data_IF_413406456570
#
_entry.id   IF_413406456570
#
_cell.length_a   1.000
_cell.length_b   1.000
_cell.length_c   1.000
_cell.angle_alpha   90.00
_cell.angle_beta   90.00
_cell.angle_gamma   90.00
#
_symmetry.space_group_name_H-M   'P 1'
#
loop_
_entity.id
_entity.type
_entity.pdbx_description
1 polymer ?
#
# COMPACT_ATOMS: atom_id res chain seq x y z
N UNK A 1 -20.11 -54.46 -7.75
CA UNK A 1 -20.14 -52.80 -6.46
C UNK A 1 -18.85 -52.13 -7.39
N UNK A 2 -19.66 -50.67 -7.97
CA UNK A 2 -18.31 -50.06 -7.80
C UNK A 2 -17.41 -49.55 -7.08
N UNK A 3 -16.32 -49.07 -6.90
CA UNK A 3 -15.00 -49.33 -6.52
C UNK A 3 -15.46 -47.92 -5.94
N UNK A 4 -16.55 -46.80 -6.14
CA UNK A 4 -17.04 -45.72 -5.82
C UNK A 4 -17.78 -45.99 -4.40
N UNK A 5 -18.59 -46.83 -5.14
CA UNK A 5 -19.84 -47.75 -4.13
C UNK A 5 -19.17 -48.05 -2.92
N UNK A 6 -17.48 -48.62 -2.52
CA UNK A 6 -16.88 -48.96 -1.76
C UNK A 6 -16.32 -47.87 -1.20
N UNK A 7 -15.79 -46.75 -1.76
CA UNK A 7 -15.24 -45.85 -1.22
C UNK A 7 -16.74 -44.55 -0.05
N UNK A 8 -17.40 -44.46 -0.65
CA UNK A 8 -18.60 -43.89 -0.06
C UNK A 8 -19.25 -44.76 1.09
N UNK A 9 -19.10 -46.12 1.24
CA UNK A 9 -19.73 -46.74 2.67
C UNK A 9 -18.53 -47.23 3.64
N UNK A 10 -17.23 -46.45 3.67
CA UNK A 10 -16.64 -47.52 4.52
C UNK A 10 -16.35 -45.54 5.52
N UNK A 11 -16.77 -45.94 6.81
CA UNK A 11 -17.07 -45.07 7.89
C UNK A 11 -15.71 -43.98 7.85
N UNK A 12 -14.76 -44.42 7.75
CA UNK A 12 -13.76 -43.45 7.70
C UNK A 12 -13.21 -42.63 6.58
N UNK A 13 -13.87 -43.17 5.78
CA UNK A 13 -13.96 -41.92 4.56
C UNK A 13 -14.53 -41.49 4.42
N UNK A 14 -16.21 -41.52 4.85
CA UNK A 14 -17.48 -40.81 4.98
C UNK A 14 -17.22 -39.28 5.85
N UNK A 15 -16.43 -40.36 7.54
CA UNK A 15 -16.18 -39.11 8.52
C UNK A 15 -15.06 -38.35 8.18
N UNK A 16 -13.79 -38.72 7.41
CA UNK A 16 -12.99 -37.63 7.17
C UNK A 16 -13.57 -36.70 5.89
N UNK A 17 -13.90 -37.20 4.96
CA UNK A 17 -14.61 -36.23 4.19
C UNK A 17 -15.59 -35.22 4.80
N UNK A 18 -16.44 -35.62 5.86
CA UNK A 18 -17.00 -34.29 6.46
C UNK A 18 -16.25 -33.07 7.88
N UNK A 19 -15.03 -34.25 8.50
CA UNK A 19 -14.25 -33.31 9.56
C UNK A 19 -13.20 -33.18 9.07
N UNK A 20 -12.62 -32.98 7.88
CA UNK A 20 -11.17 -32.38 7.08
C UNK A 20 -11.84 -31.14 6.57
N UNK A 21 -12.97 -30.79 6.01
CA UNK A 21 -13.36 -29.10 5.57
C UNK A 21 -13.82 -28.61 6.78
N UNK A 22 -13.99 -28.91 7.95
CA UNK A 22 -14.72 -28.76 9.21
C UNK A 22 -13.03 -27.49 9.63
N UNK A 23 -12.30 -29.31 10.09
CA UNK A 23 -11.21 -28.30 10.58
C UNK A 23 -10.32 -27.54 9.41
N UNK A 24 -10.15 -27.82 8.50
CA UNK A 24 -9.41 -27.33 7.65
C UNK A 24 -9.86 -24.99 7.97
N UNK A 25 -11.16 -24.80 8.07
CA UNK A 25 -12.10 -23.13 8.23
C UNK A 25 -11.75 -23.52 9.46
N UNK A 26 -11.50 -23.85 10.30
CA UNK A 26 -11.09 -23.91 12.14
C UNK A 26 -9.29 -23.73 12.35
N UNK A 27 -8.77 -24.04 11.31
CA UNK A 27 -7.02 -23.81 11.16
C UNK A 27 -6.61 -22.35 10.50
N UNK A 28 -7.56 -21.95 9.56
CA UNK A 28 -7.79 -21.28 8.90
C UNK A 28 -7.65 -20.17 9.67
N UNK A 29 -8.48 -19.90 10.31
CA UNK A 29 -9.26 -19.03 11.77
C UNK A 29 -8.29 -18.54 12.42
N UNK A 30 -7.59 -19.97 12.96
CA UNK A 30 -7.11 -20.41 14.31
C UNK A 30 -5.15 -20.04 13.92
N UNK A 31 -5.07 -20.03 12.45
CA UNK A 31 -3.71 -19.57 12.30
C UNK A 31 -3.73 -17.77 12.47
N UNK A 32 -4.86 -17.32 11.33
CA UNK A 32 -5.34 -15.74 11.21
C UNK A 32 -4.96 -15.58 12.64
N UNK A 33 -5.77 -15.76 13.77
CA UNK A 33 -5.65 -15.29 15.31
C UNK A 33 -4.38 -15.26 16.33
N UNK A 34 -3.63 -16.52 15.49
CA UNK A 34 -2.41 -16.84 16.44
C UNK A 34 -1.31 -15.72 15.52
N UNK A 35 -1.43 -15.28 14.61
CA UNK A 35 0.00 -14.91 13.96
C UNK A 35 -1.17 -12.85 13.38
N UNK A 36 -1.91 -12.75 13.54
CA UNK A 36 -2.55 -11.63 13.76
C UNK A 36 -2.16 -10.39 15.31
N UNK A 37 -0.67 -9.61 14.86
CA UNK A 37 -0.80 -8.74 15.67
C UNK A 37 -1.74 -7.71 16.48
N UNK A 38 -1.82 -7.75 17.79
CA UNK A 38 -3.06 -7.01 18.56
C UNK A 38 -3.24 -5.44 17.76
N UNK A 39 -4.10 -5.23 17.70
CA UNK A 39 -3.96 -3.40 17.68
C UNK A 39 -3.75 -2.82 18.36
N UNK A 40 -2.82 -2.08 18.27
CA UNK A 40 -2.18 -1.32 19.44
C UNK A 40 -2.33 -0.11 19.07
N UNK A 41 -2.52 0.75 20.25
CA UNK A 41 -2.91 2.20 20.28
C UNK A 41 -1.26 2.93 20.00
N UNK A 42 -1.27 4.00 18.83
CA UNK A 42 0.38 4.03 18.79
C UNK A 42 0.60 5.18 19.90
N UNK A 43 2.14 4.97 20.14
CA UNK A 43 2.48 5.43 21.45
C UNK A 43 3.21 6.47 20.75
N UNK A 44 3.47 7.89 21.74
CA UNK A 44 4.03 8.87 21.67
C UNK A 44 5.57 8.65 21.18
N UNK A 45 6.46 8.90 20.54
CA UNK A 45 8.05 8.53 20.57
C UNK A 45 8.06 7.21 19.58
N UNK A 46 7.09 6.66 19.51
CA UNK A 46 7.50 5.15 18.74
C UNK A 46 7.48 5.37 16.98
N UNK A 47 7.57 4.32 16.38
CA UNK A 47 7.97 4.31 14.77
C UNK A 47 7.07 2.97 14.36
N UNK A 48 5.85 3.27 13.81
CA UNK A 48 5.03 2.48 13.19
C UNK A 48 4.92 2.27 11.85
N UNK A 49 5.04 1.11 11.23
CA UNK A 49 4.99 1.21 9.34
C UNK A 49 3.66 0.60 8.97
N UNK A 50 3.41 1.67 7.41
CA UNK A 50 2.09 1.86 7.23
C UNK A 50 2.06 0.95 5.77
N UNK A 51 1.36 -0.02 5.78
CA UNK A 51 0.35 -1.31 4.93
C UNK A 51 0.03 -0.27 3.45
N UNK A 52 1.28 -0.68 2.54
CA UNK A 52 1.17 0.29 1.45
C UNK A 52 0.31 -1.17 1.07
N UNK A 53 -1.06 0.05 0.64
CA UNK A 53 -2.22 -0.68 -0.31
C UNK A 53 -1.91 -1.26 -1.86
N UNK A 54 -2.59 -2.10 -2.55
CA UNK A 54 -2.83 -2.62 -3.36
C UNK A 54 -2.62 -1.82 -4.68
N UNK A 55 -3.12 -0.88 -4.73
CA UNK A 55 -3.18 0.53 -6.17
C UNK A 55 -2.14 1.23 -5.73
N UNK A 56 -0.92 1.04 -4.91
CA UNK A 56 0.70 1.39 -5.19
C UNK A 56 1.42 0.70 -6.25
N UNK A 57 0.75 -0.95 -6.52
CA UNK A 57 1.55 -1.52 -7.29
C UNK A 57 0.83 -1.27 -8.85
N UNK A 58 0.00 -0.89 -9.36
CA UNK A 58 -0.42 -0.21 -10.22
C UNK A 58 -0.26 1.21 -11.04
N UNK A 59 -0.78 1.50 -12.26
CA UNK A 59 -0.63 2.77 -12.64
C UNK A 59 -1.67 3.57 -12.30
N UNK A 60 -2.27 3.52 -11.21
CA UNK A 60 -3.58 3.85 -10.45
C UNK A 60 -3.10 5.59 -10.47
N UNK A 61 -2.35 6.02 -10.62
CA UNK A 61 -2.53 8.21 -10.38
C UNK A 61 -1.93 8.16 -8.33
N UNK A 62 -2.74 7.26 -7.86
CA UNK A 62 -2.30 7.44 -6.41
C UNK A 62 -1.77 6.03 -5.47
N UNK A 63 -1.15 6.53 -4.46
CA UNK A 63 -0.72 5.07 -3.75
C UNK A 63 -1.80 5.57 -2.02
N UNK A 64 -2.47 4.75 -1.95
CA UNK A 64 -2.87 4.64 -0.02
C UNK A 64 -1.83 3.58 0.50
N UNK A 65 -1.64 4.54 2.09
CA UNK A 65 -1.16 3.77 3.40
C UNK A 65 -1.66 4.11 4.17
N UNK A 66 -1.43 3.17 4.72
CA UNK A 66 -2.53 3.19 6.27
C UNK A 66 -2.19 2.29 7.48
N UNK A 67 -2.31 2.49 8.81
CA UNK A 67 -2.65 2.01 9.87
C UNK A 67 -3.58 2.54 10.62
N UNK A 68 -4.15 1.42 11.16
CA UNK A 68 -5.27 2.32 12.09
C UNK A 68 -5.99 2.79 11.16
N UNK A 69 -6.17 4.00 12.11
CA UNK A 69 -6.55 5.57 11.80
C UNK A 69 -5.96 6.49 11.32
N UNK A 70 -4.95 6.10 10.98
CA UNK A 70 -3.79 6.84 9.83
C UNK A 70 -3.80 6.34 8.42
N UNK A 71 -4.45 7.15 7.60
CA UNK A 71 -5.18 6.94 6.27
C UNK A 71 -4.12 7.94 5.60
N UNK A 72 -3.32 7.64 4.85
CA UNK A 72 -2.91 8.34 3.53
C UNK A 72 -2.75 8.23 2.21
N UNK A 73 -2.98 9.28 1.14
CA UNK A 73 -3.14 9.29 0.08
C UNK A 73 -1.99 10.29 -0.36
N UNK A 74 -1.11 9.53 -0.97
CA UNK A 74 -0.02 9.91 -1.92
C UNK A 74 -0.75 10.27 -3.52
N UNK A 75 -0.78 11.37 -3.97
CA UNK A 75 -1.39 11.28 -5.40
C UNK A 75 -0.15 12.18 -6.23
N UNK A 76 0.07 11.58 -7.33
CA UNK A 76 0.79 12.17 -8.71
C UNK A 76 0.11 13.37 -9.70
N UNK A 77 0.65 14.07 -9.66
CA UNK A 77 0.49 15.19 -10.44
C UNK A 77 0.94 15.06 -11.70
N UNK A 78 1.38 13.90 -12.22
CA UNK A 78 2.57 13.60 -12.75
C UNK A 78 4.20 14.50 -13.29
N UNK A 79 4.50 14.26 -14.00
CA UNK A 79 6.17 14.18 -14.40
C UNK A 79 5.42 15.37 -15.45
N UNK A 80 6.67 16.26 -14.93
CA UNK A 80 6.53 17.79 -15.96
C UNK A 80 8.28 17.99 -15.92
N UNK A 81 8.98 18.91 -16.85
CA UNK A 81 10.22 19.43 -16.73
C UNK A 81 11.16 18.47 -16.02
N UNK A 82 11.37 16.90 -15.78
CA UNK A 82 11.85 16.38 -15.47
C UNK A 82 11.69 16.19 -13.26
N UNK A 83 10.49 16.72 -13.31
CA UNK A 83 10.37 16.73 -11.64
C UNK A 83 8.78 16.35 -11.75
N UNK A 84 8.71 15.84 -10.35
CA UNK A 84 7.62 14.71 -10.25
C UNK A 84 6.77 15.91 -9.28
N UNK A 85 5.69 16.58 -9.08
CA UNK A 85 5.03 16.47 -8.48
C UNK A 85 3.71 15.94 -7.29
N UNK A 86 3.72 16.25 -6.45
CA UNK A 86 2.79 14.58 -5.27
C UNK A 86 2.36 15.11 -3.71
N UNK A 87 1.48 14.65 -4.26
CA UNK A 87 0.33 15.98 -2.91
C UNK A 87 0.38 14.43 -1.95
N UNK A 88 0.47 15.15 -1.07
CA UNK A 88 -0.14 14.20 0.02
C UNK A 88 -1.31 14.34 1.20
N UNK A 89 -2.30 13.67 0.92
CA UNK A 89 -3.57 13.72 1.83
C UNK A 89 -3.52 12.98 3.04
N UNK A 90 -3.91 13.12 3.85
CA UNK A 90 -4.69 12.68 5.21
C UNK A 90 -5.52 13.06 5.96
N UNK A 91 -5.91 11.36 6.48
CA UNK A 91 -7.51 11.83 7.63
C UNK A 91 -7.03 12.68 8.50
N UNK A 92 -5.57 12.26 9.15
CA UNK A 92 -5.77 12.92 10.54
C UNK A 92 -4.48 14.38 10.25
N UNK A 93 -4.61 15.45 11.17
CA UNK A 93 -3.25 16.94 10.97
C UNK A 93 -2.17 15.76 11.39
N UNK A 94 -1.17 16.07 10.09
CA UNK A 94 0.22 15.95 10.32
C UNK A 94 0.77 16.97 10.66
N UNK A 95 2.05 16.82 12.09
CA UNK A 95 2.70 17.67 12.33
C UNK A 95 4.02 17.58 11.53
N UNK A 96 4.23 17.10 10.62
CA UNK A 96 5.05 17.34 9.78
C UNK A 96 5.09 15.39 8.55
N UNK A 97 5.73 16.06 7.37
CA UNK A 97 5.99 14.63 6.53
C UNK A 97 7.28 15.06 5.69
N UNK A 98 7.92 13.65 5.45
CA UNK A 98 9.15 13.85 5.09
C UNK A 98 8.92 12.75 3.77
N UNK A 99 9.80 13.03 2.50
CA UNK A 99 10.18 11.99 1.85
C UNK A 99 11.07 12.11 0.80
N UNK A 100 11.17 10.69 0.21
CA UNK A 100 12.56 10.67 -0.69
C UNK A 100 12.54 9.83 -1.70
N UNK A 101 12.83 9.72 -2.86
CA UNK A 101 12.92 9.11 -4.24
C UNK A 101 14.25 7.82 -4.08
N UNK A 102 14.16 7.23 -3.72
CA UNK A 102 15.52 5.63 -3.59
C UNK A 102 15.20 4.93 -4.95
N UNK A 103 16.69 5.11 -5.30
CA UNK A 103 16.73 4.07 -6.32
C UNK A 103 18.01 2.96 -5.78
N UNK A 104 18.22 1.81 -6.78
CA UNK A 104 19.20 1.05 -6.30
C UNK A 104 20.73 1.60 -6.32
N UNK A 105 21.01 0.73 -5.07
CA UNK A 105 22.45 1.22 -4.62
C UNK A 105 22.56 3.15 -4.38
N UNK A 106 21.52 3.75 -3.84
CA UNK A 106 21.33 5.14 -3.18
C UNK A 106 20.61 5.34 -2.46
N UNK A 107 20.73 5.81 -1.07
CA UNK A 107 20.52 6.62 0.01
C UNK A 107 20.29 8.06 -0.18
N UNK A 108 19.33 8.17 -0.79
CA UNK A 108 19.19 9.73 -0.82
C UNK A 108 18.20 10.38 0.49
N UNK A 109 18.83 11.48 0.69
CA UNK A 109 18.06 12.44 1.94
C UNK A 109 16.94 12.89 1.83
N UNK A 110 16.22 12.62 2.80
CA UNK A 110 14.75 13.10 2.67
C UNK A 110 14.33 14.78 3.00
N UNK A 111 13.12 14.98 1.66
CA UNK A 111 12.88 16.37 2.10
C UNK A 111 11.77 16.35 2.73
N UNK A 112 11.14 17.70 2.94
CA UNK A 112 10.30 18.03 3.82
C UNK A 112 9.59 18.31 2.70
N UNK A 113 8.08 17.93 2.84
CA UNK A 113 6.57 18.22 2.20
C UNK A 113 6.60 19.52 2.74
N UNK A 114 5.87 20.40 1.98
CA UNK A 114 5.49 21.75 2.41
C UNK A 114 3.93 21.51 2.49
N UNK A 115 3.30 21.88 3.78
CA UNK A 115 1.71 21.93 4.19
C UNK A 115 1.30 22.88 3.33
N UNK A 116 -0.44 23.21 2.29
CA UNK A 116 -0.67 23.56 1.36
C UNK A 116 -2.04 24.20 2.16
N UNK A 117 -2.02 23.99 3.39
CA UNK A 117 -3.07 24.44 4.22
C UNK A 117 -2.69 25.00 5.72
N UNK A 118 -3.55 24.95 6.21
CA UNK A 118 -3.33 25.20 8.09
C UNK A 118 -3.99 23.90 8.78
N UNK A 119 -4.81 23.28 8.24
CA UNK A 119 -5.16 22.00 8.65
C UNK A 119 -4.29 20.81 9.15
N UNK A 120 -3.14 21.13 8.12
CA UNK A 120 -2.34 20.24 8.33
C UNK A 120 -2.25 18.50 7.77
N UNK A 121 -3.88 18.36 7.30
CA UNK A 121 -3.87 17.55 5.87
C UNK A 121 -3.83 17.01 4.47
N UNK A 122 -3.24 18.61 4.27
CA UNK A 122 -2.95 18.46 2.95
C UNK A 122 -1.36 19.03 2.17
N UNK A 123 -0.60 18.39 2.05
CA UNK A 123 0.87 18.22 1.90
C UNK A 123 1.33 18.14 0.09
N UNK A 124 2.77 18.50 -0.26
CA UNK A 124 3.07 19.33 -1.20
C UNK A 124 4.71 18.83 -1.07
N UNK A 125 4.80 17.99 -2.26
CA UNK A 125 6.23 18.23 -2.56
C UNK A 125 6.77 17.67 -4.12
N UNK A 126 8.04 18.48 -4.75
CA UNK A 126 8.46 18.36 -6.09
C UNK A 126 9.35 17.67 -6.04
N UNK A 127 10.02 16.15 -6.53
CA UNK A 127 10.93 15.24 -6.48
C UNK A 127 11.72 15.26 -7.80
N UNK A 128 13.22 15.20 -8.23
CA UNK A 128 13.19 14.62 -9.28
C UNK A 128 12.33 13.39 -9.90
N UNK A 129 12.33 13.33 -10.90
CA UNK A 129 11.41 12.34 -11.70
C UNK A 129 11.96 10.79 -11.49
N UNK A 130 10.97 9.62 -11.32
CA UNK A 130 12.26 8.60 -10.72
C UNK A 130 12.66 8.16 -12.19
N UNK A 131 13.93 7.71 -12.41
CA UNK A 131 15.27 7.51 -13.72
C UNK A 131 14.89 6.02 -13.74
N UNK A 132 14.07 4.84 -13.08
CA UNK A 132 14.89 3.32 -12.75
C UNK A 132 12.74 3.04 -12.48
N UNK A 133 12.49 1.72 -13.36
CA UNK A 133 11.56 1.13 -12.70
C UNK A 133 11.77 0.26 -11.13
N UNK A 134 12.54 0.32 -10.69
CA UNK A 134 13.02 0.18 -8.82
C UNK A 134 12.79 0.97 -8.34
N UNK A 135 12.63 2.33 -8.99
CA UNK A 135 13.17 3.11 -8.06
C UNK A 135 11.39 3.68 -7.14
N UNK A 136 11.78 3.81 -5.74
CA UNK A 136 10.64 3.85 -4.45
C UNK A 136 10.43 5.03 -4.24
N UNK A 137 9.70 5.52 -3.01
CA UNK A 137 9.15 6.14 -2.53
C UNK A 137 9.50 6.08 -1.34
N UNK A 138 10.23 6.44 -0.29
CA UNK A 138 10.25 6.48 0.90
C UNK A 138 9.60 8.03 1.68
N UNK A 139 8.35 7.31 2.60
CA UNK A 139 7.74 8.43 3.30
C UNK A 139 8.09 7.90 4.82
N UNK A 140 8.08 8.89 5.52
CA UNK A 140 7.68 9.43 7.21
C UNK A 140 6.75 10.45 7.05
N UNK A 141 6.04 10.09 7.95
CA UNK A 141 4.97 12.02 8.95
C UNK A 141 4.78 11.39 10.26
N UNK A 142 4.80 12.48 10.81
CA UNK A 142 4.57 12.62 12.35
C UNK A 142 3.18 12.67 12.91
N UNK A 143 2.71 12.43 13.46
CA UNK A 143 1.24 12.29 14.21
C UNK A 143 1.14 12.35 15.38
N UNK A 144 0.53 13.27 16.01
CA UNK A 144 1.13 13.09 18.04
C UNK A 144 1.82 12.60 18.60
N UNK A 145 2.77 12.99 17.97
CA UNK A 145 4.38 12.66 18.73
C UNK A 145 5.04 11.16 18.05
N UNK A 146 3.93 10.68 17.63
CA UNK A 146 4.48 9.30 16.78
C UNK A 146 4.63 9.44 15.51
N UNK A 147 5.55 8.46 14.88
CA UNK A 147 6.05 8.82 13.71
C UNK A 147 5.46 7.52 12.91
N UNK A 148 5.21 7.23 11.19
CA UNK A 148 4.76 6.69 10.86
C UNK A 148 5.57 6.33 9.43
N UNK A 149 6.03 4.88 9.11
CA UNK A 149 6.64 5.69 7.66
C UNK A 149 6.65 3.99 6.90
N UNK A 150 6.52 4.15 5.29
CA UNK A 150 6.40 3.34 4.50
C UNK A 150 7.12 3.79 3.19
N UNK A 151 7.60 2.58 2.27
CA UNK A 151 8.56 2.05 1.43
C UNK A 151 7.22 1.66 -0.05
N UNK A 152 7.07 2.44 -0.84
CA UNK A 152 6.55 2.04 -1.97
C UNK A 152 6.83 2.22 -3.43
N UNK A 153 6.13 1.45 -4.43
CA UNK A 153 6.80 1.63 -5.98
C UNK A 153 6.50 2.30 -5.94
N UNK A 154 7.50 3.12 -7.22
CA UNK A 154 7.11 4.74 -8.18
C UNK A 154 5.98 3.85 -9.11
N UNK A 155 5.47 3.01 -9.57
CA UNK A 155 4.31 2.37 -10.54
C UNK A 155 3.10 3.31 -10.44
N UNK A 156 2.87 3.52 -9.29
CA UNK A 156 1.70 4.61 -9.76
C UNK A 156 1.21 5.99 -9.74
N UNK A 157 2.51 6.72 -10.11
CA UNK A 157 2.69 7.63 -10.50
C UNK A 157 2.30 7.84 -12.11
N UNK A 158 2.37 6.77 -12.62
CA UNK A 158 1.35 6.73 -14.28
C UNK A 158 0.33 6.54 -14.06
N UNK A 159 -0.68 7.71 -14.31
CA UNK A 159 -1.95 7.22 -14.72
C UNK A 159 -2.37 6.71 -16.35
N UNK A 160 -2.56 5.27 -16.31
CA UNK A 160 -2.84 4.47 -17.51
C UNK A 160 -4.77 4.30 -17.40
N UNK A 161 -5.62 4.90 -18.21
CA UNK A 161 -6.71 3.98 -18.32
C UNK A 161 -6.71 4.08 -19.42
N UNK A 162 -8.03 2.66 -19.50
CA UNK A 162 -8.21 1.97 -21.00
C UNK A 162 -8.76 2.97 -21.81
N UNK A 163 -8.87 4.21 -21.64
CA UNK A 163 -9.24 5.26 -22.34
C UNK A 163 -8.33 6.20 -22.50
N UNK A 164 -7.24 6.46 -22.58
CA UNK A 164 -5.97 7.08 -22.30
C UNK A 164 -5.34 6.37 -23.56
N UNK A 165 -5.41 4.80 -23.22
CA UNK A 165 -4.22 4.03 -24.33
C UNK A 165 -5.14 3.72 -25.79
N UNK A 166 -6.45 4.19 -25.58
CA UNK A 166 -7.37 4.13 -27.19
C UNK A 166 -7.13 5.26 -27.52
N UNK A 167 -7.51 6.64 -27.06
CA UNK A 167 -6.62 7.87 -27.69
C UNK A 167 -5.20 8.13 -28.31
N UNK A 168 -4.12 7.04 -27.47
CA UNK A 168 -2.84 7.31 -27.71
C UNK A 168 -2.79 6.85 -29.02
N UNK A 169 -3.38 5.55 -29.52
CA UNK A 169 -2.85 4.90 -30.36
C UNK A 169 -4.21 5.81 -31.66
N UNK A 170 -5.11 6.05 -31.90
CA UNK A 170 -6.15 6.80 -32.45
C UNK A 170 -4.95 8.16 -32.94
N UNK A 171 -4.20 8.99 -32.05
CA UNK A 171 -4.09 10.13 -32.38
C UNK A 171 -2.58 9.88 -32.96
N UNK A 172 -1.44 8.48 -33.05
CA UNK A 172 -0.77 8.26 -33.45
C UNK A 172 -0.90 7.65 -35.14
N UNK A 173 -2.41 7.23 -35.79
CA UNK A 173 -2.51 6.71 -37.10
C UNK A 173 -2.88 7.83 -38.22
#
# INVERSE_FOLDING_TARGET
>A
MSTVTRLLTNKHVVIAMLVAPVLAIIAYFAVDASVSEPPQAAQSGQSYPLAVRSNCRYTSGFCQLENGDIKLKLESDGVQNDRLTLRLASALPLEGARISMAHTGTEPQPQSMQATDETGKAWQVSLPAPTDAQAQIRLAVSVDGSYYFAEAPTTFIEHKTFYSEHQKAQDAS
#
